data_IF_963301708156
#
_entry.id   IF_963301708156
#
_cell.length_a   1.000
_cell.length_b   1.000
_cell.length_c   1.000
_cell.angle_alpha   90.00
_cell.angle_beta   90.00
_cell.angle_gamma   90.00
#
_symmetry.space_group_name_H-M   'P 1'
#
loop_
_entity.id
_entity.type
_entity.pdbx_description
1 polymer ?
#
# COMPACT_ATOMS: atom_id res chain seq x y z
N UNK A 1 1.38 39.66 -58.95
CA UNK A 1 1.81 38.64 -58.63
C UNK A 1 2.05 38.81 -57.28
N UNK A 2 0.82 37.89 -56.27
CA UNK A 2 1.33 38.29 -54.74
C UNK A 2 2.05 37.15 -53.75
N UNK A 3 3.19 37.56 -53.80
CA UNK A 3 3.71 36.19 -52.89
C UNK A 3 3.20 36.08 -51.39
N UNK A 4 2.43 35.03 -50.96
CA UNK A 4 2.18 34.46 -49.70
C UNK A 4 3.39 33.94 -49.28
N UNK A 5 3.97 34.83 -48.01
CA UNK A 5 4.77 34.15 -47.07
C UNK A 5 4.17 33.74 -46.24
N UNK A 6 4.12 31.78 -46.22
CA UNK A 6 3.76 31.17 -45.21
C UNK A 6 4.78 31.42 -43.91
N UNK A 7 4.59 31.97 -42.73
CA UNK A 7 5.60 31.98 -41.20
C UNK A 7 4.96 30.25 -41.08
N UNK A 8 6.42 29.39 -40.84
CA UNK A 8 6.15 28.16 -39.94
C UNK A 8 6.53 28.71 -38.56
N UNK A 9 5.40 28.53 -38.17
CA UNK A 9 5.52 28.66 -36.17
C UNK A 9 6.13 27.45 -35.44
N UNK A 10 7.32 27.27 -35.95
CA UNK A 10 8.31 25.80 -35.04
C UNK A 10 7.66 26.42 -33.43
N UNK A 11 6.80 25.33 -32.85
CA UNK A 11 7.11 24.56 -31.33
C UNK A 11 7.99 24.71 -31.38
N UNK A 12 8.72 25.23 -30.10
CA UNK A 12 9.99 24.55 -29.50
C UNK A 12 8.97 23.90 -28.46
N UNK A 13 9.44 22.62 -27.88
CA UNK A 13 8.87 21.76 -27.22
C UNK A 13 9.74 21.97 -26.22
N UNK A 14 9.52 23.29 -25.10
CA UNK A 14 10.23 22.97 -24.17
C UNK A 14 10.90 21.13 -23.29
N UNK A 15 12.15 21.47 -22.93
CA UNK A 15 12.78 20.49 -22.56
C UNK A 15 12.05 19.75 -20.57
N UNK A 16 10.99 18.78 -21.10
CA UNK A 16 10.44 18.46 -19.68
C UNK A 16 11.45 18.26 -18.68
N UNK A 17 11.90 18.93 -18.02
CA UNK A 17 12.69 19.02 -16.59
C UNK A 17 12.24 17.69 -15.94
N UNK A 18 13.45 16.89 -16.08
CA UNK A 18 13.48 15.72 -14.60
C UNK A 18 13.15 16.03 -13.93
N UNK A 19 12.23 15.62 -13.15
CA UNK A 19 12.40 15.70 -11.29
C UNK A 19 12.03 14.60 -10.85
N UNK A 20 12.52 15.09 -9.16
CA UNK A 20 12.02 13.24 -8.28
C UNK A 20 11.12 13.67 -7.71
N UNK A 21 10.06 12.91 -7.04
CA UNK A 21 9.20 13.16 -6.48
C UNK A 21 9.65 11.56 -4.53
N UNK A 22 9.25 12.68 -3.78
CA UNK A 22 9.59 11.98 -2.46
C UNK A 22 8.08 11.06 -2.06
N UNK A 23 8.25 10.24 -1.95
CA UNK A 23 6.88 9.44 -2.01
C UNK A 23 7.05 8.42 -0.52
N UNK A 24 6.22 8.77 0.38
CA UNK A 24 5.91 7.57 1.84
C UNK A 24 4.82 6.93 0.76
N UNK A 25 5.46 5.31 1.25
CA UNK A 25 4.61 4.02 0.89
C UNK A 25 4.52 3.26 1.65
N UNK A 26 2.92 3.09 2.13
CA UNK A 26 2.60 1.94 3.05
C UNK A 26 3.12 0.50 2.84
N UNK A 27 3.76 0.01 3.69
CA UNK A 27 4.57 -1.12 3.38
C UNK A 27 3.89 -2.58 3.17
N UNK A 28 2.47 -2.91 2.61
CA UNK A 28 1.80 -3.38 1.67
C UNK A 28 2.02 -3.39 0.28
N UNK A 29 2.25 -2.03 -0.11
CA UNK A 29 2.09 -1.87 -1.12
C UNK A 29 3.38 -1.65 -2.06
N UNK A 30 4.78 -1.99 -1.07
CA UNK A 30 6.37 -2.48 -1.53
C UNK A 30 6.09 -2.64 -2.78
N UNK A 31 5.89 -3.71 -3.20
CA UNK A 31 6.23 -4.63 -4.45
C UNK A 31 5.55 -3.79 -6.33
N UNK A 32 3.93 -3.43 -5.99
CA UNK A 32 3.53 -2.87 -6.66
C UNK A 32 4.54 -1.47 -6.88
N UNK A 33 4.19 -0.56 -5.59
CA UNK A 33 5.15 0.99 -5.85
C UNK A 33 6.56 0.74 -6.63
N UNK A 34 7.74 -0.14 -6.60
CA UNK A 34 8.70 -0.20 -7.08
C UNK A 34 8.56 -0.71 -8.52
N UNK A 35 7.42 -1.32 -9.22
CA UNK A 35 7.39 -1.86 -10.26
C UNK A 35 6.53 -0.25 -11.14
N UNK A 36 5.55 0.34 -10.26
CA UNK A 36 5.14 1.68 -10.57
C UNK A 36 6.35 2.66 -10.98
N UNK A 37 6.91 2.61 -10.12
CA UNK A 37 8.19 3.66 -10.15
C UNK A 37 9.02 3.19 -11.32
N UNK A 38 9.37 1.87 -11.61
CA UNK A 38 10.30 1.94 -12.86
C UNK A 38 9.06 2.07 -14.03
N UNK A 39 8.09 2.03 -14.53
CA UNK A 39 7.23 2.01 -15.54
C UNK A 39 7.05 3.17 -15.72
N UNK A 40 6.79 4.43 -14.48
CA UNK A 40 6.66 5.96 -14.07
C UNK A 40 8.09 6.64 -14.52
N UNK A 41 8.91 6.16 -14.65
CA UNK A 41 10.79 6.31 -14.70
C UNK A 41 10.85 6.68 -16.29
N UNK A 42 10.59 5.75 -17.04
CA UNK A 42 10.67 5.17 -18.26
C UNK A 42 9.44 6.30 -19.01
N UNK A 43 8.15 6.31 -18.77
CA UNK A 43 7.50 6.99 -19.34
C UNK A 43 7.76 8.49 -19.42
N UNK A 44 7.91 8.89 -18.12
CA UNK A 44 7.35 10.23 -17.54
C UNK A 44 9.04 11.09 -17.69
N UNK A 45 9.99 10.01 -17.78
CA UNK A 45 11.20 10.76 -17.41
C UNK A 45 11.55 11.59 -16.21
N UNK A 46 10.35 11.30 -15.02
CA UNK A 46 10.63 11.47 -13.75
C UNK A 46 10.94 10.50 -13.08
N UNK A 47 11.43 10.55 -11.59
CA UNK A 47 11.82 9.85 -11.10
C UNK A 47 11.24 9.51 -9.63
N UNK A 48 10.99 8.09 -8.64
CA UNK A 48 10.17 8.48 -7.75
C UNK A 48 11.04 7.74 -6.50
N UNK A 49 11.44 8.58 -5.34
CA UNK A 49 12.24 8.07 -4.81
C UNK A 49 11.55 7.63 -3.26
N UNK A 50 11.12 6.04 -3.08
CA UNK A 50 9.99 5.60 -2.21
C UNK A 50 10.50 5.07 -1.07
N UNK A 51 9.99 5.47 -0.03
CA UNK A 51 10.43 5.15 1.82
C UNK A 51 9.02 4.31 1.73
N UNK A 52 9.71 3.31 2.39
CA UNK A 52 8.24 2.17 3.06
C UNK A 52 8.58 1.83 4.47
N UNK A 53 7.17 2.29 4.77
CA UNK A 53 6.62 2.15 6.12
C UNK A 53 5.54 1.69 6.73
N UNK A 54 4.62 1.86 8.06
CA UNK A 54 3.20 1.64 8.32
C UNK A 54 2.85 3.18 8.31
N UNK A 55 1.50 3.02 7.97
CA UNK A 55 0.88 4.88 7.49
C UNK A 55 1.01 5.38 8.30
N UNK A 56 0.42 4.89 9.84
CA UNK A 56 0.70 5.78 10.90
C UNK A 56 2.27 6.11 11.81
N UNK A 57 3.08 5.51 10.79
CA UNK A 57 4.49 6.18 11.39
C UNK A 57 4.95 7.06 10.13
N UNK A 58 4.16 7.15 9.19
CA UNK A 58 4.55 8.12 8.00
C UNK A 58 3.72 9.34 8.75
N UNK A 59 2.19 9.15 8.70
CA UNK A 59 1.58 10.37 9.72
C UNK A 59 2.22 11.30 10.72
N UNK A 60 3.02 10.30 11.82
CA UNK A 60 3.86 11.05 12.45
C UNK A 60 5.11 11.84 12.15
N UNK A 61 5.46 11.13 11.26
CA UNK A 61 6.68 11.97 10.58
C UNK A 61 6.93 12.95 9.31
N UNK A 62 5.32 12.98 9.21
CA UNK A 62 5.08 14.01 8.23
C UNK A 62 4.35 15.22 9.22
N UNK A 63 3.75 15.00 10.07
CA UNK A 63 3.60 16.02 11.33
C UNK A 63 4.96 16.33 12.01
N UNK A 64 5.81 16.22 11.54
CA UNK A 64 7.18 16.73 12.19
C UNK A 64 8.11 16.76 11.00
N UNK A 65 7.45 17.29 9.82
CA UNK A 65 7.80 17.86 8.66
C UNK A 65 8.57 17.01 7.90
N UNK A 66 8.83 15.78 8.11
CA UNK A 66 9.34 14.75 7.03
C UNK A 66 9.31 15.56 5.00
N UNK A 67 10.08 14.97 4.74
CA UNK A 67 9.98 15.87 2.92
C UNK A 67 9.04 15.09 1.96
N UNK A 68 8.33 14.33 2.40
CA UNK A 68 7.43 13.80 1.62
C UNK A 68 6.65 14.61 0.87
N UNK A 69 6.04 14.09 -0.64
CA UNK A 69 5.28 15.02 -1.10
C UNK A 69 4.34 14.58 -1.30
N UNK A 70 4.78 12.72 -1.23
CA UNK A 70 3.09 12.11 -1.74
C UNK A 70 3.16 11.10 -0.46
N UNK A 71 2.14 10.88 -0.18
CA UNK A 71 1.59 9.69 0.40
C UNK A 71 0.71 8.86 -0.08
N UNK A 72 1.23 7.43 0.05
CA UNK A 72 0.09 6.10 -0.33
C UNK A 72 0.09 5.42 1.01
N UNK A 73 -1.50 5.99 1.49
CA UNK A 73 -1.86 5.34 2.63
C UNK A 73 -2.31 3.42 2.48
N UNK A 74 -2.23 3.26 3.87
CA UNK A 74 -3.29 1.75 4.21
C UNK A 74 -5.03 2.05 4.19
N UNK A 75 -5.49 3.34 4.60
CA UNK A 75 -6.14 3.26 4.78
C UNK A 75 -6.77 5.03 4.25
N UNK A 76 -7.95 5.55 4.26
CA UNK A 76 -8.38 6.52 3.69
C UNK A 76 -8.60 7.42 5.12
N UNK A 77 -8.88 7.21 6.09
CA UNK A 77 -8.64 8.11 7.38
C UNK A 77 -7.48 9.05 7.58
N UNK A 78 -6.46 8.28 7.31
CA UNK A 78 -5.48 8.94 7.45
C UNK A 78 -4.78 10.50 6.01
N UNK A 79 -5.07 10.03 5.26
CA UNK A 79 -5.00 10.73 4.24
C UNK A 79 -6.04 11.91 4.05
N UNK A 80 -7.64 11.89 4.68
CA UNK A 80 -8.34 12.59 4.80
C UNK A 80 -8.04 13.63 5.96
N UNK A 81 -7.40 12.90 6.99
CA UNK A 81 -6.89 13.68 8.34
C UNK A 81 -5.65 14.65 8.16
N UNK A 82 -5.22 14.22 6.94
CA UNK A 82 -4.00 15.38 6.50
C UNK A 82 -4.42 16.68 5.99
N UNK A 83 -5.32 16.26 5.21
CA UNK A 83 -6.23 17.04 4.28
C UNK A 83 -7.21 18.50 5.32
N UNK A 84 -7.38 17.46 6.20
CA UNK A 84 -8.35 18.22 7.05
C UNK A 84 -7.12 19.36 8.23
N UNK A 85 -5.91 18.95 8.61
CA UNK A 85 -5.12 19.31 9.56
C UNK A 85 -4.22 20.27 8.54
N UNK A 86 -4.32 20.66 7.14
CA UNK A 86 -3.22 21.36 5.95
C UNK A 86 -1.98 20.82 5.74
N UNK A 87 -1.83 20.10 6.59
CA UNK A 87 -0.37 18.76 6.06
C UNK A 87 -0.41 18.18 4.08
N UNK A 88 -1.91 18.29 3.69
CA UNK A 88 -2.07 17.91 2.50
C UNK A 88 -2.68 18.85 1.80
N UNK A 89 -3.09 18.64 0.37
CA UNK A 89 -3.61 19.46 -0.50
C UNK A 89 -5.22 19.37 -0.91
N UNK A 90 -5.93 19.85 -0.26
CA UNK A 90 -7.06 19.78 -0.37
C UNK A 90 -8.00 19.14 -1.30
N UNK A 91 -8.55 18.21 -1.95
CA UNK A 91 -9.62 17.72 -3.30
C UNK A 91 -8.17 16.63 -3.60
N UNK A 92 -7.39 16.96 -3.36
CA UNK A 92 -6.25 15.57 -4.09
C UNK A 92 -6.09 14.71 -3.58
N UNK A 93 -6.64 13.84 -2.65
CA UNK A 93 -7.33 12.66 -2.08
C UNK A 93 -8.35 12.08 -3.39
N UNK A 94 -7.83 10.71 -3.63
CA UNK A 94 -8.40 9.65 -4.02
C UNK A 94 -7.84 7.93 -3.39
N UNK A 95 -8.88 7.10 -3.74
CA UNK A 95 -8.53 5.66 -3.48
C UNK A 95 -7.82 4.90 -4.54
N UNK A 96 -6.78 4.38 -4.66
CA UNK A 96 -6.10 3.98 -5.83
C UNK A 96 -6.13 2.69 -5.80
N UNK A 97 -6.31 2.20 -4.79
CA UNK A 97 -6.66 0.20 -3.80
C UNK A 97 -7.48 0.12 -3.01
N UNK A 98 -8.11 -0.98 -2.98
CA UNK A 98 -8.35 -1.86 -2.15
C UNK A 98 -7.88 -3.31 -1.55
N UNK A 99 -6.98 -3.34 -0.53
CA UNK A 99 -6.46 -4.45 0.03
C UNK A 99 -7.23 -5.43 0.56
N UNK A 100 -6.69 -6.58 0.22
CA UNK A 100 -7.25 -7.82 0.85
C UNK A 100 -6.13 -8.49 1.92
N UNK A 101 -6.80 -9.01 3.38
CA UNK A 101 -6.18 -9.73 4.04
C UNK A 101 -6.13 -11.19 4.32
N UNK A 102 -5.03 -11.67 4.20
CA UNK A 102 -4.75 -13.21 4.22
C UNK A 102 -4.49 -13.45 5.71
N UNK A 103 -4.63 -15.11 6.20
CA UNK A 103 -4.71 -15.66 7.10
C UNK A 103 -3.00 -16.56 6.24
N UNK A 104 -1.81 -16.45 6.59
CA UNK A 104 -0.99 -17.20 5.65
C UNK A 104 0.15 -17.53 6.39
N UNK A 105 0.37 -18.68 5.65
CA UNK A 105 2.22 -19.39 6.58
C UNK A 105 2.97 -19.80 5.66
N UNK A 106 4.20 -20.11 5.92
CA UNK A 106 5.47 -20.55 5.14
C UNK A 106 5.36 -22.08 4.83
N UNK A 107 4.01 -22.87 6.05
CA UNK A 107 4.33 -23.36 5.46
C UNK A 107 3.41 -24.38 4.56
N UNK A 108 3.50 -24.97 3.53
CA UNK A 108 2.36 -26.12 3.31
C UNK A 108 1.38 -26.81 3.99
N UNK A 109 -0.03 -26.52 2.97
CA UNK A 109 -0.93 -27.11 4.31
C UNK A 109 -1.60 -26.97 5.48
N UNK A 110 -0.71 -25.81 6.24
CA UNK A 110 -0.73 -25.24 7.40
C UNK A 110 -2.11 -24.39 7.90
N UNK A 111 -2.32 -23.42 6.71
CA UNK A 111 -3.21 -23.27 6.72
C UNK A 111 -4.54 -23.43 5.71
N UNK A 112 -5.57 -23.67 6.49
CA UNK A 112 -6.66 -24.28 5.59
C UNK A 112 -7.66 -22.83 4.66
N UNK A 113 -8.49 -23.65 3.70
CA UNK A 113 -8.68 -22.38 2.95
C UNK A 113 -10.14 -21.85 3.88
N UNK A 114 -10.32 -21.91 5.12
CA UNK A 114 -11.28 -21.78 6.09
C UNK A 114 -11.02 -21.01 7.34
N UNK A 115 -9.61 -21.07 7.58
CA UNK A 115 -9.31 -20.38 8.83
C UNK A 115 -9.27 -21.08 10.06
N UNK A 116 -9.55 -22.28 9.60
CA UNK A 116 -10.25 -22.93 10.89
C UNK A 116 -8.93 -23.54 11.61
N UNK A 117 -7.65 -23.27 11.41
CA UNK A 117 -6.23 -23.61 12.26
C UNK A 117 -6.21 -22.59 13.20
N UNK A 118 -7.03 -21.28 13.22
CA UNK A 118 -7.15 -20.27 14.32
C UNK A 118 -7.85 -20.92 15.69
N UNK A 119 -9.25 -21.70 15.96
CA UNK A 119 -9.15 -22.71 16.38
C UNK A 119 -9.03 -24.12 16.81
N UNK A 120 -8.40 -24.34 15.72
CA UNK A 120 -7.80 -25.83 15.75
C UNK A 120 -6.41 -25.97 16.93
N UNK A 121 -5.45 -24.34 16.44
CA UNK A 121 -4.59 -24.72 17.22
C UNK A 121 -2.89 -25.32 16.55
N UNK A 122 -1.92 -25.50 17.09
CA UNK A 122 -0.99 -26.26 16.36
C UNK A 122 -0.32 -25.25 16.08
N UNK A 123 -0.05 -24.11 16.56
CA UNK A 123 0.95 -22.68 16.81
C UNK A 123 0.72 -22.13 17.94
N UNK A 124 2.35 -21.65 17.88
CA UNK A 124 2.19 -21.21 19.51
C UNK A 124 2.61 -19.37 19.04
N UNK A 125 2.81 -19.01 18.04
CA UNK A 125 2.67 -17.61 17.64
C UNK A 125 2.52 -17.09 16.45
N UNK A 126 1.39 -16.07 16.16
CA UNK A 126 0.22 -15.63 15.46
C UNK A 126 0.87 -14.00 15.16
N UNK A 127 1.70 -14.30 13.58
CA UNK A 127 2.24 -12.54 13.77
C UNK A 127 1.02 -11.41 13.08
N UNK A 128 0.77 -10.32 13.92
CA UNK A 128 0.07 -9.49 13.50
C UNK A 128 0.74 -8.14 13.44
N UNK A 129 0.41 -7.15 12.25
CA UNK A 129 0.61 -5.85 12.26
C UNK A 129 0.06 -5.21 13.69
N UNK A 130 0.98 -3.83 13.77
CA UNK A 130 0.59 -3.30 15.07
C UNK A 130 -1.36 -2.64 15.02
N UNK A 131 -2.08 -2.59 15.41
CA UNK A 131 -3.39 -2.38 14.72
C UNK A 131 -3.08 -0.46 15.14
N UNK A 132 -2.70 -0.16 15.73
CA UNK A 132 -2.32 1.12 16.46
C UNK A 132 -2.07 2.20 15.42
N UNK A 133 -1.07 1.40 14.34
CA UNK A 133 -0.31 2.15 13.47
C UNK A 133 -0.13 1.42 12.05
N UNK A 134 -1.38 0.60 12.06
CA UNK A 134 -1.15 -0.03 10.56
C UNK A 134 -3.00 -0.83 10.39
N UNK A 135 -3.32 -0.66 9.42
CA UNK A 135 -4.83 -0.60 8.55
C UNK A 135 -5.13 -2.11 8.59
N UNK A 136 -4.10 -2.86 8.32
CA UNK A 136 -4.14 -4.43 7.90
C UNK A 136 -4.31 -5.14 9.49
N UNK A 137 -3.34 -4.20 10.55
CA UNK A 137 -3.15 -4.95 12.07
C UNK A 137 -4.71 -4.69 12.72
N UNK A 138 -5.25 -3.75 12.14
CA UNK A 138 -6.82 -2.91 12.60
C UNK A 138 -7.54 -4.46 11.92
N UNK A 139 -7.69 -4.75 10.52
CA UNK A 139 -8.49 -5.57 10.09
C UNK A 139 -8.46 -7.07 10.66
N UNK A 140 -7.25 -7.13 11.22
CA UNK A 140 -6.60 -8.67 11.85
C UNK A 140 -7.41 -8.89 13.12
N UNK A 141 -7.65 -7.95 13.72
CA UNK A 141 -8.17 -7.81 15.09
C UNK A 141 -9.82 -7.65 14.96
N UNK A 142 -10.74 -7.04 13.84
CA UNK A 142 -11.64 -6.98 13.02
C UNK A 142 -12.01 -8.56 13.42
N UNK A 143 -11.73 -8.96 11.94
CA UNK A 143 -11.64 -10.46 12.05
C UNK A 143 -11.58 -11.13 12.85
N UNK A 144 -10.66 -11.37 13.89
CA UNK A 144 -10.33 -12.01 15.46
C UNK A 144 -11.67 -11.87 16.11
N UNK A 145 -11.95 -10.65 16.16
CA UNK A 145 -13.44 -10.39 16.92
C UNK A 145 -14.61 -11.11 16.13
N UNK A 146 -14.84 -10.73 14.96
CA UNK A 146 -15.88 -11.42 14.56
C UNK A 146 -15.93 -12.89 14.39
N UNK A 147 -14.64 -13.49 14.45
CA UNK A 147 -14.26 -14.82 14.62
C UNK A 147 -14.99 -15.06 16.23
N UNK A 148 -15.05 -14.44 17.11
CA UNK A 148 -14.42 -14.70 19.08
C UNK A 148 -13.53 -15.04 19.13
N UNK A 149 -12.46 -14.93 18.49
CA UNK A 149 -11.41 -15.52 18.72
C UNK A 149 -9.97 -14.65 19.40
N UNK A 150 -10.21 -13.15 19.43
CA UNK A 150 -9.38 -12.66 20.05
C UNK A 150 -8.65 -12.25 21.09
N UNK A 151 -9.65 -12.99 22.41
CA UNK A 151 -8.85 -13.00 23.71
C UNK A 151 -8.87 -13.87 24.05
N UNK A 152 -8.66 -15.51 23.09
CA UNK A 152 -7.91 -16.66 23.19
C UNK A 152 -6.99 -16.63 22.86
N UNK A 153 -6.41 -15.87 21.30
CA UNK A 153 -5.22 -15.60 20.96
C UNK A 153 -4.09 -14.45 21.41
N UNK A 154 -4.75 -13.57 21.83
CA UNK A 154 -3.84 -12.16 22.04
C UNK A 154 -2.68 -12.62 22.85
N UNK A 155 -2.14 -13.80 23.61
CA UNK A 155 -1.19 -14.26 24.19
C UNK A 155 -0.08 -14.78 23.38
N UNK A 156 -1.36 -15.03 21.86
CA UNK A 156 0.00 -15.75 21.38
C UNK A 156 0.81 -14.75 20.08
N UNK A 157 0.32 -13.42 19.98
CA UNK A 157 0.39 -12.38 19.43
C UNK A 157 1.93 -12.05 19.23
N UNK A 158 2.64 -12.18 17.78
CA UNK A 158 4.05 -11.46 17.75
C UNK A 158 3.40 -10.05 16.88
N UNK A 159 3.43 -9.18 17.19
CA UNK A 159 3.46 -7.43 16.37
C UNK A 159 4.50 -7.09 15.90
N UNK A 160 4.27 -6.78 15.20
CA UNK A 160 4.74 -6.23 13.87
C UNK A 160 4.57 -4.50 13.95
N UNK A 161 5.82 -3.72 13.64
CA UNK A 161 5.25 -2.19 13.73
C UNK A 161 4.00 -2.00 12.72
N UNK A 162 4.55 -3.01 11.03
CA UNK A 162 3.77 -2.90 10.02
C UNK A 162 3.87 -4.02 9.68
N UNK A 163 2.86 -4.03 8.59
CA UNK A 163 2.38 -5.37 7.92
C UNK A 163 3.45 -6.05 6.85
N UNK A 164 5.18 -5.64 6.65
CA UNK A 164 5.80 -6.37 5.93
C UNK A 164 6.83 -6.62 7.38
N UNK A 165 7.01 -6.32 8.57
CA UNK A 165 7.42 -7.19 9.25
C UNK A 165 6.77 -8.18 10.08
N UNK A 166 5.02 -8.27 10.19
CA UNK A 166 4.10 -8.95 10.57
C UNK A 166 4.37 -10.22 9.79
N UNK A 167 4.81 -9.87 7.92
CA UNK A 167 4.68 -10.74 6.91
C UNK A 167 6.26 -11.56 7.70
N UNK A 168 7.47 -10.75 7.60
CA UNK A 168 8.78 -11.03 7.88
C UNK A 168 8.85 -12.03 9.12
N UNK A 169 8.19 -11.89 9.97
CA UNK A 169 8.15 -12.72 11.09
C UNK A 169 7.98 -14.30 10.97
N UNK A 170 6.93 -14.68 10.23
CA UNK A 170 6.17 -15.78 9.43
C UNK A 170 7.09 -15.97 8.52
N UNK A 171 7.57 -15.27 7.77
CA UNK A 171 8.39 -15.96 6.31
C UNK A 171 10.11 -16.35 6.98
N UNK A 172 10.10 -16.17 7.96
CA UNK A 172 11.38 -16.26 8.72
C UNK A 172 11.52 -17.59 10.15
N UNK A 173 9.77 -17.95 10.24
CA UNK A 173 9.76 -19.15 11.24
C UNK A 173 9.65 -18.27 12.63
N UNK A 174 9.58 -16.93 12.63
CA UNK A 174 9.42 -16.31 14.25
C UNK A 174 7.81 -16.49 14.69
N UNK A 175 6.92 -16.86 13.69
CA UNK A 175 5.69 -17.38 13.69
C UNK A 175 5.25 -18.48 13.26
N UNK A 176 4.42 -19.11 13.39
CA UNK A 176 4.42 -20.33 12.33
C UNK A 176 3.15 -19.59 11.28
N UNK A 177 2.09 -18.85 11.74
CA UNK A 177 1.07 -17.90 10.83
C UNK A 177 0.94 -16.87 11.04
N UNK A 178 0.79 -15.99 10.44
CA UNK A 178 0.42 -14.24 10.20
C UNK A 178 -1.14 -13.34 9.62
N UNK A 179 -1.46 -12.68 9.91
CA UNK A 179 -2.21 -11.72 8.92
C UNK A 179 -1.45 -11.39 8.64
N UNK A 180 -1.57 -11.29 7.34
CA UNK A 180 -0.78 -10.29 5.76
C UNK A 180 -1.86 -9.86 4.61
N UNK A 181 -0.99 -9.00 3.95
CA UNK A 181 -1.71 -8.63 2.83
C UNK A 181 -1.57 -9.79 1.37
N UNK A 182 -2.73 -9.67 0.91
CA UNK A 182 -2.41 -10.74 -0.13
C UNK A 182 -1.55 -9.89 -1.10
N UNK A 183 -0.93 -9.08 -1.47
CA UNK A 183 -0.31 -8.42 -2.15
C UNK A 183 1.44 -9.03 -2.01
N UNK A 184 1.87 -9.44 -0.62
CA UNK A 184 2.98 -10.07 -0.68
C UNK A 184 3.36 -11.40 -0.34
N UNK A 185 2.11 -12.21 -0.37
CA UNK A 185 1.91 -13.51 -0.87
C UNK A 185 1.74 -14.07 -1.98
N UNK A 186 0.95 -13.43 -2.99
CA UNK A 186 0.46 -13.24 -4.21
C UNK A 186 2.44 -13.47 -5.41
N UNK A 187 1.83 -14.22 -6.24
CA UNK A 187 2.79 -14.55 -7.51
C UNK A 187 1.86 -14.62 -8.44
N UNK A 188 2.45 -14.22 -10.04
CA UNK A 188 1.82 -14.66 -11.06
C UNK A 188 -0.25 -14.91 -10.61
N UNK A 189 -0.66 -14.36 -10.10
CA UNK A 189 -1.88 -14.19 -9.62
C UNK A 189 -2.61 -15.11 -8.84
N UNK A 190 -1.45 -15.62 -8.41
CA UNK A 190 -2.10 -17.22 -7.00
C UNK A 190 -1.45 -16.35 -6.08
N UNK A 191 -1.54 -17.28 -4.95
CA UNK A 191 -0.98 -17.87 -3.80
C UNK A 191 0.67 -18.19 -4.38
N UNK A 192 1.69 -17.94 -3.48
CA UNK A 192 2.80 -18.32 -3.73
C UNK A 192 2.97 -19.52 -3.33
N UNK A 193 3.95 -19.51 -2.21
CA UNK A 193 4.86 -20.29 -1.09
C UNK A 193 3.78 -20.58 -0.04
N UNK A 194 3.76 -21.69 0.31
CA UNK A 194 3.20 -21.54 1.65
C UNK A 194 1.53 -22.69 1.42
N UNK A 195 0.96 -21.69 2.55
CA UNK A 195 -0.27 -22.30 2.38
C UNK A 195 -1.31 -20.95 3.05
N UNK A 196 -2.47 -20.71 2.81
CA UNK A 196 -3.24 -19.36 3.23
C UNK A 196 -4.96 -19.56 2.72
N UNK A 197 -5.51 -18.29 3.64
CA UNK A 197 -6.87 -18.37 3.67
C UNK A 197 -6.92 -17.05 3.70
N UNK A 198 -8.02 -16.59 2.48
CA UNK A 198 -7.92 -15.19 2.08
C UNK A 198 -9.12 -14.89 2.96
N UNK A 199 -8.99 -14.08 3.83
CA UNK A 199 -9.86 -13.27 4.89
C UNK A 199 -11.36 -12.94 4.02
N UNK A 200 -12.37 -13.44 4.34
CA UNK A 200 -13.98 -12.83 3.67
C UNK A 200 -14.36 -11.35 4.05
N UNK A 201 -14.34 -10.61 3.34
CA UNK A 201 -14.69 -9.35 3.01
C UNK A 201 -15.66 -8.65 4.37
N UNK A 202 -16.39 -9.46 4.80
CA UNK A 202 -17.43 -9.38 5.51
C UNK A 202 -17.00 -9.30 7.23
N UNK A 203 -15.88 -9.62 7.28
CA UNK A 203 -14.97 -10.33 8.75
C UNK A 203 -14.30 -8.61 9.28
N UNK A 204 -14.07 -7.94 8.34
CA UNK A 204 -13.26 -6.40 8.63
C UNK A 204 -14.02 -5.41 7.94
N UNK A 205 -13.54 -4.21 8.19
CA UNK A 205 -14.02 -3.15 7.46
C UNK A 205 -13.39 -3.28 6.33
N UNK A 206 -13.56 -2.62 4.58
CA UNK A 206 -12.82 -2.48 3.48
C UNK A 206 -11.47 -1.95 3.79
N UNK A 207 -10.01 -2.47 3.55
CA UNK A 207 -9.18 -2.11 3.41
C UNK A 207 -8.85 -1.08 2.27
N UNK A 208 -9.67 0.15 2.00
CA UNK A 208 -9.53 1.08 1.20
C UNK A 208 -8.24 1.81 1.27
N UNK A 209 -7.43 2.16 0.11
CA UNK A 209 -6.04 2.51 0.55
C UNK A 209 -5.99 4.04 -0.53
N UNK A 210 -5.55 4.97 0.40
CA UNK A 210 -5.78 6.55 -0.41
C UNK A 210 -4.52 7.18 -0.78
N UNK A 211 -4.06 7.47 -2.03
CA UNK A 211 -3.30 8.28 -2.22
C UNK A 211 -3.09 10.17 -1.89
N UNK A 212 -2.71 11.03 -1.38
CA UNK A 212 -2.89 12.23 -1.11
C UNK A 212 -1.66 12.96 -1.96
N UNK A 213 -1.69 14.15 -2.48
CA UNK A 213 -0.37 15.33 -2.80
C UNK A 213 -0.27 15.98 -1.09
N UNK A 214 1.08 16.05 -0.54
CA UNK A 214 1.09 16.74 1.26
C UNK A 214 1.54 17.78 0.33
N UNK A 215 1.44 18.97 0.91
CA UNK A 215 1.62 20.39 1.20
C UNK A 215 3.15 20.57 0.34
N UNK A 216 4.19 19.64 1.04
CA UNK A 216 5.61 19.98 0.30
C UNK A 216 5.63 19.40 -1.16
N UNK A 217 4.18 18.78 -2.06
CA UNK A 217 4.65 18.53 -2.89
C UNK A 217 3.74 19.22 -3.90
N UNK A 218 3.25 20.72 -2.78
CA UNK A 218 2.34 21.37 -3.66
C UNK A 218 3.36 22.11 -5.22
N UNK A 219 2.79 22.08 -6.18
CA UNK A 219 3.42 22.86 -6.90
C UNK A 219 4.74 22.01 -7.80
N UNK A 220 5.12 20.89 -7.25
CA UNK A 220 6.26 19.58 -7.90
C UNK A 220 5.30 19.19 -9.02
N UNK A 221 5.74 19.31 -10.19
CA UNK A 221 5.68 18.46 -11.06
C UNK A 221 5.69 17.10 -10.96
N UNK A 222 6.65 16.70 -10.41
CA UNK A 222 7.08 15.17 -10.41
C UNK A 222 5.80 14.69 -9.46
N UNK A 223 5.72 15.66 -9.04
CA UNK A 223 4.57 14.61 -7.34
C UNK A 223 2.90 14.76 -8.27
N UNK A 224 2.85 15.94 -9.04
CA UNK A 224 1.69 15.88 -9.94
C UNK A 224 1.37 14.61 -11.49
N UNK A 225 2.53 14.48 -11.89
CA UNK A 225 2.49 13.77 -12.92
C UNK A 225 2.79 12.07 -12.03
N UNK A 226 3.52 11.67 -10.98
CA UNK A 226 3.15 10.67 -10.35
C UNK A 226 1.75 10.41 -9.27
N UNK A 227 1.10 11.02 -9.30
CA UNK A 227 -0.74 10.92 -8.51
C UNK A 227 -1.25 10.65 -9.81
N UNK A 228 -1.08 11.59 -11.30
CA UNK A 228 -1.74 11.04 -12.48
C UNK A 228 -1.26 9.62 -13.16
N UNK A 229 0.24 9.47 -12.82
CA UNK A 229 0.38 7.46 -13.24
C UNK A 229 -0.02 6.93 -12.48
N UNK A 230 -0.20 7.42 -11.43
CA UNK A 230 -0.68 6.10 -10.11
C UNK A 230 -2.71 5.74 -10.81
N UNK A 231 -3.01 6.85 -11.69
CA UNK A 231 -4.44 6.92 -11.85
C UNK A 231 -4.49 6.22 -13.49
N UNK A 232 -3.19 6.02 -14.09
CA UNK A 232 -3.33 5.28 -15.42
C UNK A 232 -3.66 3.73 -15.57
N UNK A 233 -4.08 3.29 -16.89
CA UNK A 233 -4.42 2.07 -17.22
C UNK A 233 -3.19 1.11 -16.38
N UNK A 234 -1.93 1.45 -17.26
CA UNK A 234 -0.87 0.92 -16.82
C UNK A 234 -0.49 0.38 -15.08
N UNK A 235 -0.41 1.65 -14.34
CA UNK A 235 -0.62 1.18 -12.85
C UNK A 235 -1.39 0.17 -12.50
N UNK A 236 -2.87 0.69 -13.00
CA UNK A 236 -4.28 0.02 -12.51
C UNK A 236 -3.82 -1.66 -12.79
N UNK A 237 -3.12 -1.83 -13.89
CA UNK A 237 -3.21 -3.12 -14.62
C UNK A 237 -2.37 -3.95 -13.07
N UNK A 238 -0.77 -2.94 -13.34
CA UNK A 238 0.29 -3.79 -11.81
C UNK A 238 -0.64 -3.86 -10.54
N UNK A 239 -1.79 -2.42 -10.52
CA UNK A 239 -2.00 -2.91 -8.52
C UNK A 239 -3.04 -4.24 -8.74
N UNK A 240 -4.18 -4.40 -9.93
CA UNK A 240 -4.54 -5.51 -10.03
C UNK A 240 -3.90 -7.38 -10.06
N UNK A 241 -3.02 -6.97 -10.40
CA UNK A 241 -1.61 -7.97 -10.75
C UNK A 241 -1.37 -8.20 -9.22
N UNK A 242 -1.41 -7.82 -8.50
CA UNK A 242 -0.83 -7.99 -6.95
C UNK A 242 -1.97 -7.98 -6.01
N UNK A 243 -3.26 -8.47 -6.58
CA UNK A 243 -4.57 -9.21 -5.80
C UNK A 243 -5.40 -7.91 -5.17
N UNK A 244 -4.77 -6.69 -5.59
CA UNK A 244 -6.19 -5.26 -5.02
C UNK A 244 -7.26 -5.52 -5.78
N UNK A 245 -8.62 -4.61 -5.25
CA UNK A 245 -9.01 -4.49 -6.21
C UNK A 245 -9.32 -2.68 -6.52
N UNK A 246 -10.21 -2.30 -7.20
CA UNK A 246 -9.97 -0.74 -7.43
C UNK A 246 -10.84 -0.28 -7.93
#
# INVERSE_FOLDING_TARGET
MKRILASAFLLAAAPAIAGEVQVAVAANFTAPAKRIAEEFARDSGHTAALAFGGTGKFYAQIKAGAPFEVLLAADDKTPARLEEEGDAVPGSRFTYATGRLVLWSARAGFVDDKGDVLGKGGFRHLAIANPKLAPYGQAAMETLAALKRGDALQPRFVMGENIAQAYQFVATGNAELGFVALSQVMKDGRIGEGSAWVVPAELHQPIRQDAVLLAKGKGSPAAAAWLAYLRSDKARAVIKSFGYAL
#
